data_IF_120599159319
#
_entry.id   IF_120599159319
#
_cell.length_a   1.000
_cell.length_b   1.000
_cell.length_c   1.000
_cell.angle_alpha   90.00
_cell.angle_beta   90.00
_cell.angle_gamma   90.00
#
_symmetry.space_group_name_H-M   'P 1'
#
loop_
_entity.id
_entity.type
_entity.pdbx_description
1 polymer ?
#
# COMPACT_ATOMS: atom_id res chain seq x y z
N UNK A 1 -22.90 -8.00 -11.23
CA UNK A 1 -23.91 -7.39 -9.28
C UNK A 1 -22.14 -8.55 -8.89
N UNK A 2 -22.02 -9.85 -8.39
CA UNK A 2 -20.95 -10.24 -7.84
C UNK A 2 -19.80 -9.58 -7.89
N UNK A 3 -19.09 -9.28 -8.64
CA UNK A 3 -18.05 -8.75 -9.35
C UNK A 3 -17.93 -7.32 -8.14
N UNK A 4 -19.19 -6.45 -8.42
CA UNK A 4 -19.14 -5.17 -7.48
C UNK A 4 -18.90 -5.71 -6.36
N UNK A 5 -19.51 -6.91 -5.59
CA UNK A 5 -19.38 -6.83 -4.26
C UNK A 5 -18.00 -7.38 -3.64
N UNK A 6 -17.45 -8.22 -4.46
CA UNK A 6 -15.89 -8.32 -4.35
C UNK A 6 -14.84 -7.32 -4.49
N UNK A 7 -15.39 -6.33 -5.10
CA UNK A 7 -14.57 -5.11 -5.32
C UNK A 7 -14.68 -4.24 -3.69
N UNK A 8 -16.11 -3.77 -3.73
CA UNK A 8 -16.10 -3.49 -2.37
C UNK A 8 -15.42 -4.45 -0.95
N UNK A 9 -15.04 -5.70 -1.31
CA UNK A 9 -14.37 -6.41 -0.13
C UNK A 9 -12.92 -5.88 -0.11
N UNK A 10 -12.56 -5.73 -1.39
CA UNK A 10 -10.96 -5.66 -1.53
C UNK A 10 -10.87 -3.70 -1.14
N UNK A 11 -11.92 -3.31 -1.38
CA UNK A 11 -11.99 -1.76 -0.72
C UNK A 11 -11.80 -1.70 0.67
N UNK A 12 -12.50 -2.70 1.54
CA UNK A 12 -12.63 -2.63 2.88
C UNK A 12 -11.38 -3.32 3.04
N UNK A 13 -10.98 -4.35 2.80
CA UNK A 13 -9.42 -4.53 3.07
C UNK A 13 -8.83 -3.92 2.86
N UNK A 14 -7.97 -3.20 1.72
CA UNK A 14 -7.16 -2.20 1.44
C UNK A 14 -7.38 -1.06 2.65
N UNK A 15 -8.64 -0.49 3.10
CA UNK A 15 -9.30 0.53 3.99
C UNK A 15 -8.34 -0.07 4.99
N UNK A 16 -8.87 -1.18 5.60
CA UNK A 16 -8.15 -1.70 7.52
C UNK A 16 -6.46 -1.63 7.03
N UNK A 17 -6.34 -2.76 6.41
CA UNK A 17 -4.69 -2.66 6.21
C UNK A 17 -3.77 -1.35 5.89
N UNK A 18 -4.31 -0.30 5.16
CA UNK A 18 -4.17 1.14 5.03
C UNK A 18 -3.89 1.89 6.48
N UNK A 19 -5.05 1.30 7.37
CA UNK A 19 -5.32 2.40 8.68
C UNK A 19 -4.33 1.62 9.64
N UNK A 20 -4.02 0.38 9.52
CA UNK A 20 -2.96 -0.56 10.47
C UNK A 20 -1.75 -0.31 10.17
N UNK A 21 -1.61 -0.03 8.86
CA UNK A 21 -0.21 0.57 8.38
C UNK A 21 0.29 1.90 8.96
N UNK A 22 -0.62 2.48 9.14
CA UNK A 22 -0.62 3.91 9.19
C UNK A 22 -0.06 4.23 10.59
N UNK A 23 -0.82 3.15 11.82
CA UNK A 23 -0.60 3.09 13.26
C UNK A 23 0.54 2.00 13.46
N UNK A 24 1.28 1.72 12.74
CA UNK A 24 2.26 0.86 12.76
C UNK A 24 1.84 -0.45 13.56
N UNK A 25 0.64 -0.94 13.64
CA UNK A 25 -0.05 -1.94 14.06
C UNK A 25 0.54 -3.40 13.21
N UNK A 26 0.68 -3.37 12.06
CA UNK A 26 1.63 -4.29 11.39
C UNK A 26 3.17 -4.75 11.82
N UNK A 27 3.33 -5.47 13.07
CA UNK A 27 4.41 -5.88 12.89
C UNK A 27 5.10 -6.83 11.26
N UNK A 28 6.85 -7.02 11.48
CA UNK A 28 6.85 -7.24 10.54
C UNK A 28 6.82 -9.09 10.33
N UNK A 29 6.03 -9.63 8.66
CA UNK A 29 5.62 -10.71 9.09
C UNK A 29 5.27 -11.28 7.37
N UNK A 30 5.00 -12.46 7.22
CA UNK A 30 4.97 -12.89 6.13
C UNK A 30 3.84 -12.76 5.28
N UNK A 31 2.82 -12.09 5.73
CA UNK A 31 1.35 -12.26 5.16
C UNK A 31 1.02 -10.90 4.59
N UNK A 32 1.21 -9.77 5.40
CA UNK A 32 0.62 -8.48 4.96
C UNK A 32 1.77 -7.45 5.55
N UNK A 33 2.07 -6.85 4.20
CA UNK A 33 2.57 -5.61 4.36
C UNK A 33 3.11 -5.49 2.57
N UNK A 34 4.14 -4.33 2.60
CA UNK A 34 4.99 -4.50 1.22
C UNK A 34 6.39 -4.94 1.86
N UNK A 35 6.64 -6.00 0.97
CA UNK A 35 7.71 -7.07 1.06
C UNK A 35 8.90 -6.13 -0.68
N UNK A 36 9.76 -5.67 0.34
CA UNK A 36 10.65 -5.49 -0.69
C UNK A 36 12.42 -5.71 0.23
N UNK A 37 13.03 -5.99 -0.68
CA UNK A 37 14.62 -5.93 -0.50
C UNK A 37 15.26 -4.93 0.56
N UNK A 38 14.17 -3.87 0.43
CA UNK A 38 14.45 -2.59 1.23
C UNK A 38 13.76 -2.18 2.74
N UNK A 39 12.71 -3.06 2.05
CA UNK A 39 11.76 -2.77 3.70
C UNK A 39 11.49 -4.00 4.41
N UNK A 40 12.30 -4.95 4.18
CA UNK A 40 12.71 -6.07 5.05
C UNK A 40 13.94 -6.50 5.94
N UNK A 41 14.91 -5.40 5.47
CA UNK A 41 16.08 -5.41 5.82
C UNK A 41 16.50 -4.99 7.51
N UNK A 42 15.22 -4.13 7.79
CA UNK A 42 15.84 -4.05 9.23
C UNK A 42 13.64 -3.57 10.03
N UNK A 43 13.61 -3.79 11.03
CA UNK A 43 12.36 -3.12 11.61
C UNK A 43 11.94 -1.82 11.15
N UNK A 44 12.99 -0.85 11.79
CA UNK A 44 13.05 0.46 11.51
C UNK A 44 12.07 0.62 9.37
N UNK A 45 13.72 -0.14 8.68
CA UNK A 45 12.71 0.06 7.43
C UNK A 45 11.51 -0.62 6.73
N UNK A 46 11.21 -1.45 8.00
CA UNK A 46 9.82 -1.99 7.56
C UNK A 46 8.89 -1.11 8.04
N UNK A 47 8.76 -0.20 9.05
CA UNK A 47 7.50 0.43 9.97
C UNK A 47 7.44 2.01 8.72
N UNK A 48 8.89 2.36 8.59
CA UNK A 48 9.18 3.60 7.77
C UNK A 48 8.32 3.21 6.09
N UNK A 49 8.86 2.32 5.53
CA UNK A 49 8.70 1.99 4.51
C UNK A 49 7.23 1.51 4.32
N UNK A 50 6.47 0.75 4.76
CA UNK A 50 5.14 0.64 5.09
C UNK A 50 3.97 2.02 5.87
N UNK A 51 4.79 2.71 6.41
CA UNK A 51 4.07 3.96 6.80
C UNK A 51 3.71 4.81 5.42
N UNK A 52 4.90 4.74 4.38
CA UNK A 52 4.60 5.33 3.18
C UNK A 52 3.47 5.07 2.17
N UNK A 53 3.21 3.45 2.42
CA UNK A 53 1.84 2.86 1.38
C UNK A 53 0.78 3.74 1.99
N UNK A 54 0.62 3.53 2.82
CA UNK A 54 -1.10 4.00 3.81
C UNK A 54 -1.65 5.00 3.16
N UNK A 55 -1.16 6.19 2.21
CA UNK A 55 -2.38 6.94 1.74
C UNK A 55 -2.37 6.47 0.79
N UNK A 56 -1.49 5.28 -0.30
CA UNK A 56 -2.16 4.90 -1.49
C UNK A 56 -3.16 3.52 -1.19
N UNK A 57 -2.99 2.85 -0.06
CA UNK A 57 -3.67 1.77 0.24
C UNK A 57 -5.01 2.33 0.35
N UNK A 58 -5.30 4.00 1.11
CA UNK A 58 -6.50 4.07 1.75
C UNK A 58 -6.85 5.05 0.23
N UNK A 59 -6.27 5.70 -1.01
CA UNK A 59 -6.91 6.01 -2.03
C UNK A 59 -7.19 4.27 -3.36
N UNK A 60 -6.52 3.88 -3.29
CA UNK A 60 -7.39 2.64 -4.02
C UNK A 60 -8.30 1.80 -3.18
N UNK A 61 -8.55 2.05 -1.94
CA UNK A 61 -9.54 1.72 -1.71
C UNK A 61 -10.76 2.57 -1.42
N UNK A 62 -11.19 3.61 -1.89
CA UNK A 62 -11.64 4.49 -2.31
C UNK A 62 -12.20 4.24 -3.64
N UNK A 63 -11.09 4.58 -4.41
CA UNK A 63 -11.45 4.30 -5.97
C UNK A 63 -11.91 2.55 -6.70
N UNK A 64 -12.12 1.66 -5.35
CA UNK A 64 -12.38 0.27 -5.66
C UNK A 64 -13.74 0.08 -5.18
N UNK A 65 -13.74 1.32 -3.98
CA UNK A 65 -15.22 0.85 -3.75
C UNK A 65 -16.15 1.32 -4.75
N UNK A 66 -15.57 2.83 -5.30
CA UNK A 66 -16.58 3.43 -6.21
C UNK A 66 -16.86 2.56 -7.38
N UNK A 67 -15.54 2.09 -7.54
CA UNK A 67 -15.95 0.75 -8.99
C UNK A 67 -17.12 -0.40 -8.49
N UNK A 68 -17.00 -0.96 -7.60
CA UNK A 68 -17.38 -1.65 -6.99
C UNK A 68 -19.07 -1.33 -6.91
N UNK A 69 -19.51 -0.07 -6.44
CA UNK A 69 -20.96 0.60 -6.67
C UNK A 69 -21.27 0.77 -7.69
N UNK A 70 -20.73 1.22 -8.32
CA UNK A 70 -20.87 1.28 -10.01
C UNK A 70 -21.58 -0.08 -10.99
N UNK A 71 -20.37 -0.73 -10.55
CA UNK A 71 -20.90 -2.38 -10.93
C UNK A 71 -21.87 -3.10 -10.15
N UNK A 72 -22.71 -2.89 -9.35
CA UNK A 72 -24.20 -2.92 -9.01
C UNK A 72 -24.88 -1.78 -9.10
N UNK A 73 -24.75 -0.89 -9.76
CA UNK A 73 -25.69 0.15 -9.97
C UNK A 73 -25.85 0.31 -11.59
N UNK A 74 -25.00 -0.06 -12.99
CA UNK A 74 -24.64 0.09 -13.77
C UNK A 74 -25.03 -0.98 -14.47
N UNK A 75 -26.04 -1.04 -15.69
CA UNK A 75 -25.95 -2.04 -16.84
C UNK A 75 -25.08 -2.41 -17.24
N UNK A 76 -25.14 -3.72 -17.41
CA UNK A 76 -23.84 -4.58 -18.08
C UNK A 76 -23.05 -4.43 -19.14
N UNK A 77 -24.20 -3.30 -20.08
CA UNK A 77 -23.39 -2.96 -21.03
C UNK A 77 -21.98 -2.03 -20.28
N UNK A 78 -22.10 -1.48 -19.62
CA UNK A 78 -20.82 -0.60 -18.90
C UNK A 78 -19.99 -1.31 -18.26
N UNK A 79 -20.08 -3.02 -18.22
CA UNK A 79 -19.20 -3.71 -17.33
C UNK A 79 -17.35 -3.61 -17.77
N UNK A 80 -17.16 -3.57 -18.63
CA UNK A 80 -15.84 -2.92 -19.47
C UNK A 80 -15.10 -2.07 -19.24
N UNK A 81 -15.98 -1.06 -19.18
CA UNK A 81 -15.00 0.29 -18.95
C UNK A 81 -15.03 0.52 -17.55
N UNK A 82 -16.33 0.36 -16.53
CA UNK A 82 -16.17 0.46 -15.36
C UNK A 82 -14.97 -0.46 -14.37
N UNK A 83 -14.68 -1.81 -15.03
CA UNK A 83 -14.36 -3.09 -14.50
C UNK A 83 -12.42 -2.02 -14.81
N UNK A 84 -12.47 -1.79 -15.74
CA UNK A 84 -11.19 -1.61 -16.55
C UNK A 84 -10.15 -0.33 -16.19
N UNK A 85 -11.34 0.62 -15.97
CA UNK A 85 -10.73 1.83 -15.26
C UNK A 85 -9.93 2.02 -14.57
N UNK A 86 -10.38 1.32 -13.31
CA UNK A 86 -9.69 1.00 -11.91
C UNK A 86 -8.42 0.37 -11.74
N UNK A 87 -8.38 -0.57 -12.85
CA UNK A 87 -7.33 -1.72 -13.23
C UNK A 87 -6.21 -0.92 -13.56
N UNK A 88 -6.27 -0.17 -14.50
CA UNK A 88 -5.22 0.71 -15.37
C UNK A 88 -4.64 1.59 -14.33
N UNK A 89 -5.70 2.57 -13.88
CA UNK A 89 -5.52 3.72 -12.42
C UNK A 89 -4.78 3.11 -11.34
N UNK A 90 -4.94 1.75 -11.01
CA UNK A 90 -4.03 1.06 -10.23
C UNK A 90 -2.68 1.12 -10.30
N UNK A 91 -2.57 0.88 -11.37
CA UNK A 91 -0.73 0.49 -12.09
C UNK A 91 0.42 1.49 -11.56
N UNK A 92 -0.31 2.51 -11.81
CA UNK A 92 0.45 3.68 -11.70
C UNK A 92 0.83 3.89 -10.29
N UNK A 93 -0.02 4.02 -9.41
CA UNK A 93 -0.21 3.95 -7.84
C UNK A 93 0.23 3.04 -7.30
N UNK A 94 0.43 1.90 -7.60
CA UNK A 94 1.36 0.90 -7.16
C UNK A 94 2.73 0.74 -7.43
N UNK A 95 3.22 1.56 -8.49
CA UNK A 95 4.35 1.93 -8.77
C UNK A 95 5.21 3.16 -8.04
N UNK A 96 4.63 4.32 -7.74
CA UNK A 96 4.44 5.27 -7.19
C UNK A 96 4.85 4.70 -5.37
N UNK A 97 3.78 3.92 -5.11
CA UNK A 97 3.97 3.43 -3.84
C UNK A 97 5.25 2.42 -3.10
N UNK A 98 5.54 1.66 -4.39
CA UNK A 98 6.73 0.37 -4.07
C UNK A 98 7.52 2.00 -4.17
N UNK A 99 7.85 2.71 -5.28
CA UNK A 99 9.29 3.99 -5.38
C UNK A 99 9.20 4.50 -3.63
N UNK A 100 8.11 4.44 -2.99
CA UNK A 100 8.29 5.81 -2.05
C UNK A 100 8.38 4.94 -0.42
N UNK A 101 8.04 3.87 -0.92
CA UNK A 101 8.25 2.65 0.50
C UNK A 101 9.40 2.07 0.45
N UNK A 102 10.19 1.85 -0.59
CA UNK A 102 11.90 1.44 -1.26
C UNK A 102 12.35 3.17 -0.42
N UNK A 103 11.72 3.85 -0.91
CA UNK A 103 13.08 5.55 -0.70
C UNK A 103 13.08 5.35 0.79
N UNK A 104 11.97 5.27 1.98
CA UNK A 104 11.82 5.38 2.99
C UNK A 104 12.06 4.62 3.89
N UNK A 105 12.43 2.95 3.25
CA UNK A 105 13.09 1.88 3.67
C UNK A 105 14.60 2.41 4.22
N UNK A 106 14.92 2.56 2.78
CA UNK A 106 16.68 3.42 2.54
C UNK A 106 17.30 4.09 3.53
N UNK A 107 16.14 4.91 4.08
CA UNK A 107 16.72 6.53 4.77
C UNK A 107 16.33 5.82 5.50
N UNK A 108 15.67 5.04 6.30
CA UNK A 108 15.09 4.49 7.75
C UNK A 108 17.02 3.93 8.20
N UNK A 109 17.07 2.81 7.14
CA UNK A 109 18.30 1.83 7.41
C UNK A 109 19.85 2.85 7.74
N UNK A 110 19.77 3.65 6.07
CA UNK A 110 21.20 4.69 6.66
C UNK A 110 21.04 5.56 8.21
N UNK A 111 20.00 5.81 8.36
CA UNK A 111 20.27 6.54 9.48
C UNK A 111 20.43 5.31 10.77
N UNK A 112 20.14 4.21 10.65
CA UNK A 112 20.14 3.80 11.48
C UNK A 112 21.63 3.51 11.96
N UNK A 113 22.18 3.27 10.14
CA UNK A 113 23.84 2.54 10.36
C UNK A 113 24.74 3.85 10.66
N UNK A 114 24.57 5.21 10.37
CA UNK A 114 25.11 6.15 11.00
C UNK A 114 25.44 6.25 12.54
N UNK A 115 23.60 6.19 13.04
CA UNK A 115 23.74 6.40 14.67
C UNK A 115 24.38 5.21 15.13
N UNK A 116 24.81 4.06 14.74
CA UNK A 116 25.46 3.26 15.01
C UNK A 116 27.19 3.26 15.19
N UNK A 117 27.75 4.18 14.35
CA UNK A 117 29.08 4.59 13.98
C UNK A 117 29.35 5.39 15.74
N UNK A 118 30.56 4.20 16.01
CA UNK A 118 31.22 5.16 17.27
C UNK A 118 31.86 6.40 16.92
N UNK A 119 31.67 7.49 17.47
CA UNK A 119 32.36 8.35 17.19
C UNK A 119 33.76 8.07 17.20
N UNK A 120 34.82 8.29 15.93
CA UNK A 120 36.34 8.19 15.90
C UNK A 120 36.77 9.31 16.26
N UNK A 121 36.63 9.14 17.43
CA UNK A 121 37.56 10.46 18.52
C UNK A 121 39.23 10.33 17.82
N UNK A 122 38.96 11.81 17.19
CA UNK A 122 40.33 11.82 16.48
C UNK A 122 41.26 12.89 17.53
#
# INVERSE_FOLDING_TARGET
>A
MLTGVLLIVVSVTLLVVGLLVRVDKIKPNDAVGLRTRATTRSEAAWYAGNRKTAPFMLSLAVLWAFAGALLIALPEDKFIVTFWTPVILTLPVLAVMVHQANKAARDADTKRGTANRPERTA
#
